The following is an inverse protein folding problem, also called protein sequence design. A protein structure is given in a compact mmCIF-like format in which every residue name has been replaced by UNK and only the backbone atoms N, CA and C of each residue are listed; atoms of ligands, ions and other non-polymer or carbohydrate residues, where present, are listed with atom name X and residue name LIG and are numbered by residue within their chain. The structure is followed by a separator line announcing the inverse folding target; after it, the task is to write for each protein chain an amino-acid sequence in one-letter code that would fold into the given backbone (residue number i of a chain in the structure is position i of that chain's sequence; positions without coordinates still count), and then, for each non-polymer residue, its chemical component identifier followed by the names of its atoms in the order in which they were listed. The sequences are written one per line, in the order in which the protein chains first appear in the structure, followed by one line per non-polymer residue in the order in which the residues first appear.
data_IF_779634608556
#
_entry.id   IF_779634608556
#
_cell.length_a   1.000
_cell.length_b   1.000
_cell.length_c   1.000
_cell.angle_alpha   90.00
_cell.angle_beta   90.00
_cell.angle_gamma   90.00
#
_symmetry.space_group_name_H-M   'P 1'
#
loop_
_entity.id
_entity.type
_entity.pdbx_description
1 polymer ?
#
# COMPACT_ATOMS: atom_id res chain seq x y z
N UNK A 1 5.23 18.47 -9.25
CA UNK A 1 4.02 17.22 -8.36
C UNK A 1 3.81 16.01 -7.64
N UNK A 2 4.13 15.38 -9.65
CA UNK A 2 4.11 13.68 -9.72
C UNK A 2 4.96 12.85 -9.09
N UNK A 3 5.94 13.65 -8.78
CA UNK A 3 8.08 13.39 -8.89
C UNK A 3 7.98 13.65 -7.38
N UNK A 4 7.32 14.58 -6.52
CA UNK A 4 7.50 14.89 -5.00
C UNK A 4 6.20 13.60 -5.20
N UNK A 5 5.55 13.00 -5.01
CA UNK A 5 4.67 12.37 -4.16
C UNK A 5 5.55 10.93 -4.32
N UNK A 6 6.05 10.65 -5.64
CA UNK A 6 6.57 9.77 -5.66
C UNK A 6 7.88 9.46 -4.93
N UNK A 7 8.28 10.29 -4.45
CA UNK A 7 9.54 10.41 -3.74
C UNK A 7 9.40 10.40 -2.74
N UNK A 8 8.30 11.19 -1.82
CA UNK A 8 7.61 11.47 -0.22
C UNK A 8 7.29 9.68 -0.44
N UNK A 9 6.18 8.99 -0.85
CA UNK A 9 6.38 7.53 -0.79
C UNK A 9 7.55 6.15 -1.11
N UNK A 10 8.55 6.88 -1.75
CA UNK A 10 9.64 6.05 -1.42
C UNK A 10 10.78 6.39 -0.11
N UNK A 11 10.15 7.53 0.05
CA UNK A 11 11.06 7.64 1.56
C UNK A 11 10.51 7.04 2.37
N UNK A 12 8.73 7.01 2.99
CA UNK A 12 8.32 5.99 3.43
C UNK A 12 8.60 4.71 3.64
N UNK A 13 8.70 4.08 2.65
CA UNK A 13 9.09 2.77 2.56
C UNK A 13 10.50 2.56 2.69
N UNK A 14 11.17 3.34 2.58
CA UNK A 14 12.65 3.11 2.46
C UNK A 14 12.63 3.42 4.72
N UNK A 15 11.87 4.49 4.78
CA UNK A 15 11.83 4.23 6.80
C UNK A 15 11.69 3.59 6.89
N UNK A 16 9.94 2.68 6.50
CA UNK A 16 9.51 1.17 6.86
C UNK A 16 10.48 0.14 7.14
N UNK A 17 11.18 -0.01 6.02
CA UNK A 17 12.14 -0.82 6.02
C UNK A 17 12.95 -0.77 6.86
N UNK A 18 13.61 0.42 6.75
CA UNK A 18 14.65 0.28 7.99
C UNK A 18 14.46 0.00 9.50
N UNK A 19 13.17 0.39 9.74
CA UNK A 19 12.75 0.27 11.31
C UNK A 19 11.99 -1.20 11.21
N UNK A 20 11.95 -1.76 9.98
CA UNK A 20 10.91 -3.20 10.30
C UNK A 20 12.08 -4.31 10.02
N UNK A 21 12.79 -4.26 10.59
CA UNK A 21 14.17 -5.56 10.21
C UNK A 21 14.05 -7.03 10.39
N UNK A 22 12.85 -7.21 11.50
CA UNK A 22 11.80 -8.36 11.91
C UNK A 22 10.42 -8.79 11.43
N UNK A 23 10.01 -7.12 10.99
CA UNK A 23 8.08 -7.42 10.72
C UNK A 23 8.03 -7.56 8.84
N UNK A 24 8.52 -8.29 8.29
CA UNK A 24 8.59 -8.13 6.66
C UNK A 24 7.28 -8.22 5.85
N UNK A 25 6.63 -8.45 6.67
CA UNK A 25 5.02 -8.64 6.65
C UNK A 25 4.29 -7.04 6.90
N UNK A 26 4.64 -6.24 7.82
CA UNK A 26 3.96 -5.29 8.11
C UNK A 26 5.00 -4.31 6.88
N UNK A 27 6.28 -3.89 6.57
CA UNK A 27 7.14 -3.73 5.88
C UNK A 27 5.77 -3.64 4.82
N UNK A 28 5.80 -5.08 3.92
CA UNK A 28 4.98 -5.02 2.82
C UNK A 28 3.84 -4.39 2.63
N UNK A 29 2.81 -4.86 3.79
CA UNK A 29 1.67 -4.50 3.95
C UNK A 29 1.30 -2.42 3.66
N UNK A 30 2.58 -2.10 4.56
CA UNK A 30 2.63 -0.35 4.77
C UNK A 30 3.06 0.14 3.26
N UNK A 31 4.04 -0.60 2.60
CA UNK A 31 4.31 -0.16 1.41
C UNK A 31 2.89 -0.59 0.42
N UNK A 32 2.40 -1.41 0.20
CA UNK A 32 1.09 -1.59 -0.55
C UNK A 32 0.48 -0.45 -0.06
N UNK A 33 0.06 0.03 0.85
CA UNK A 33 -1.19 0.92 1.46
C UNK A 33 -0.65 2.62 1.07
N UNK A 34 0.54 2.47 1.32
CA UNK A 34 0.77 3.62 0.85
C UNK A 34 1.34 3.70 -0.85
N UNK A 35 1.36 3.06 -1.71
CA UNK A 35 1.45 2.79 -2.81
C UNK A 35 -0.29 2.91 -3.59
N UNK A 36 -1.34 2.30 -2.46
CA UNK A 36 -2.74 2.58 -3.15
C UNK A 36 -3.19 4.64 -2.70
N UNK A 37 -2.47 4.60 -1.50
CA UNK A 37 -2.85 6.16 -1.32
C UNK A 37 -1.87 7.20 -2.62
N UNK A 38 -0.82 7.14 -2.59
CA UNK A 38 -0.37 7.32 -4.21
C UNK A 38 -1.13 7.49 -5.32
N UNK A 39 -1.52 6.20 -5.77
CA UNK A 39 -2.41 5.87 -6.59
C UNK A 39 -3.73 6.38 -7.04
N UNK A 40 -3.94 7.44 -5.76
CA UNK A 40 -5.27 7.55 -5.48
C UNK A 40 -4.87 9.15 -5.74
N UNK A 41 -3.90 9.67 -5.07
CA UNK A 41 -3.75 11.28 -5.28
C UNK A 41 -3.00 11.71 -6.58
N UNK A 42 -2.43 10.58 -7.45
CA UNK A 42 -1.91 10.56 -8.71
C UNK A 42 -2.70 10.57 -9.86
N UNK A 43 -4.02 10.25 -9.51
CA UNK A 43 -4.98 9.84 -10.28
C UNK A 43 -5.95 11.51 -9.99
N UNK A 44 -6.00 11.62 -8.68
CA UNK A 44 -7.01 13.22 -8.14
C UNK A 44 -5.93 14.53 -9.19
N UNK A 45 -4.87 14.59 -8.86
CA UNK A 45 -3.85 15.34 -9.21
C UNK A 45 -4.13 15.74 -10.87
N UNK A 46 -4.05 14.07 -11.73
CA UNK A 46 -3.76 14.05 -13.41
C UNK A 46 -5.19 14.80 -13.74
N UNK A 47 -6.73 14.32 -12.96
CA UNK A 47 -8.05 14.75 -13.45
C UNK A 47 -8.04 16.25 -12.99
N UNK A 48 -7.26 16.44 -12.05
CA UNK A 48 -7.20 18.29 -11.64
C UNK A 48 -6.43 19.03 -12.95
N UNK A 49 -5.68 18.86 -13.46
CA UNK A 49 -4.62 19.40 -14.35
C UNK A 49 -5.04 19.32 -15.77
N UNK A 50 -5.72 17.89 -16.17
CA UNK A 50 -6.06 17.25 -17.61
C UNK A 50 -7.82 17.68 -17.73
N UNK A 51 -8.55 17.93 -16.61
CA UNK A 51 -10.18 17.79 -16.30
C UNK A 51 -10.50 18.68 -15.81
N UNK A 52 -9.61 19.49 -15.29
CA UNK A 52 -10.22 20.82 -13.95
C UNK A 52 -11.08 20.25 -13.21
N UNK A 53 -11.15 19.05 -12.89
CA UNK A 53 -12.32 18.69 -12.49
C UNK A 53 -11.45 17.10 -10.69
N UNK A 54 -11.32 17.52 -9.61
CA UNK A 54 -10.88 15.98 -8.68
C UNK A 54 -11.59 15.05 -8.34
N UNK A 55 -11.91 14.51 -9.73
CA UNK A 55 -12.49 13.13 -10.17
C UNK A 55 -11.84 12.31 -10.22
N UNK A 56 -11.75 11.06 -9.11
CA UNK A 56 -11.34 9.88 -9.36
C UNK A 56 -12.12 8.73 -10.20
N UNK A 57 -10.80 8.31 -11.64
CA UNK A 57 -12.02 7.43 -12.41
C UNK A 57 -10.97 6.22 -12.61
N UNK A 58 -9.54 6.32 -12.29
CA UNK A 58 -9.36 4.45 -12.38
C UNK A 58 -8.24 4.69 -10.95
N UNK A 59 -8.30 5.19 -10.15
CA UNK A 59 -7.68 5.15 -8.94
C UNK A 59 -8.79 4.11 -7.94
N UNK A 60 -10.17 3.67 -7.80
CA UNK A 60 -10.52 3.21 -7.16
C UNK A 60 -10.39 2.07 -7.05
N UNK A 61 -10.44 1.53 -8.61
CA UNK A 61 -10.31 0.08 -8.69
C UNK A 61 -9.12 -1.11 -7.94
N UNK A 62 -7.67 -0.39 -8.43
CA UNK A 62 -6.64 -0.41 -7.54
C UNK A 62 -6.74 -0.26 -5.80
N UNK A 63 -7.34 0.39 -5.30
CA UNK A 63 -7.35 1.06 -3.95
C UNK A 63 -8.49 -0.27 -3.53
N UNK A 64 -9.29 -0.80 -4.13
CA UNK A 64 -10.35 -1.83 -3.66
C UNK A 64 -9.46 -3.27 -3.66
N UNK A 65 -8.19 -3.00 -4.44
CA UNK A 65 -7.15 -4.54 -4.62
C UNK A 65 -6.01 -4.21 -3.30
N UNK A 66 -5.72 -3.45 -3.69
CA UNK A 66 -4.19 -2.93 -2.73
C UNK A 66 -4.98 -2.48 -1.08
N UNK A 67 -5.53 -1.74 -0.40
CA UNK A 67 -5.77 -1.42 0.54
C UNK A 67 -6.68 -3.21 1.73
N UNK A 68 -7.59 -3.64 1.02
CA UNK A 68 -7.59 -5.31 1.74
C UNK A 68 -6.53 -6.23 1.80
N UNK A 69 -5.80 -6.07 0.87
CA UNK A 69 -4.69 -6.81 0.90
C UNK A 69 -3.41 -6.41 1.71
N UNK A 70 -3.68 -5.28 2.08
CA UNK A 70 -2.39 -4.45 2.95
C UNK A 70 -2.92 -4.43 4.71
N UNK A 71 -4.42 -4.68 4.46
CA UNK A 71 -4.70 -4.92 5.78
C UNK A 71 -4.81 -6.50 6.16
N UNK A 72 -4.95 -7.25 5.20
CA UNK A 72 -4.97 -8.94 5.37
C UNK A 72 -3.35 -8.72 6.41
N UNK A 73 -2.57 -7.86 5.35
CA UNK A 73 -1.37 -8.66 6.13
C UNK A 73 -0.95 -7.97 7.42
N UNK A 74 -1.39 -7.51 7.73
CA UNK A 74 -1.24 -6.42 8.89
C UNK A 74 -2.05 -7.68 9.84
N UNK A 75 -3.38 -8.26 9.42
CA UNK A 75 -3.81 -8.82 10.81
C UNK A 75 -3.07 -10.27 10.79
N UNK A 76 -2.00 -11.01 9.68
CA UNK A 76 -1.19 -12.12 9.63
C UNK A 76 -0.07 -11.31 10.39
N UNK A 77 0.40 -10.14 9.97
CA UNK A 77 1.11 -10.16 10.82
C UNK A 77 1.28 -10.11 12.59
N UNK A 78 -0.27 -9.81 12.61
CA UNK A 78 -0.58 -9.48 14.12
C UNK A 78 -0.48 -10.81 15.17
N UNK A 79 -0.89 -11.89 14.16
CA UNK A 79 -1.85 -13.31 14.68
C UNK A 79 0.01 -14.49 14.13
N UNK A 80 0.53 -14.80 15.43
CA UNK A 80 1.48 -15.67 14.36
C UNK A 80 0.70 -16.96 14.37
N UNK A 81 -0.43 -17.58 15.61
CA UNK A 81 -1.05 -18.25 14.78
C UNK A 81 -1.68 -18.97 13.50
N UNK A 82 -2.38 -17.46 13.18
CA UNK A 82 -3.11 -17.28 11.46
C UNK A 82 -2.04 -17.77 10.81
N UNK A 83 -1.11 -16.66 10.80
CA UNK A 83 0.33 -16.70 9.71
C UNK A 83 0.91 -18.40 9.80
N UNK A 84 0.91 -19.45 10.81
CA UNK A 84 1.23 -20.51 10.86
C UNK A 84 0.44 -21.43 10.35
N UNK A 85 -0.97 -21.01 10.56
CA UNK A 85 -2.26 -21.58 9.53
C UNK A 85 -1.87 -21.65 8.55
N UNK A 86 -1.56 -20.42 7.51
CA UNK A 86 -1.53 -19.77 6.58
C UNK A 86 -0.24 -20.74 5.80
N UNK A 87 0.51 -20.40 6.44
CA UNK A 87 1.95 -21.69 5.83
C UNK A 87 1.93 -23.20 5.93
N UNK A 88 0.84 -23.46 6.86
CA UNK A 88 0.66 -24.73 6.66
C UNK A 88 -0.83 -25.33 5.78
N UNK A 89 -1.71 -24.50 5.47
CA UNK A 89 -2.68 -25.04 4.71
C UNK A 89 -2.11 -24.32 3.05
N UNK A 90 -1.41 -23.34 2.98
CA UNK A 90 -0.96 -22.95 1.24
C UNK A 90 0.42 -23.33 1.16
N UNK A 91 1.12 -23.97 2.02
CA UNK A 91 2.11 -24.29 1.61
C UNK A 91 3.52 -23.00 1.36
N UNK A 92 3.03 -21.58 1.37
CA UNK A 92 3.81 -20.71 1.49
C UNK A 92 4.59 -20.43 2.12
#
# INVERSE_FOLDING_TARGET
PILVLVSFVCIIIMISNKKGKNKKLLTVGTAMFAVSVLVIVIDMVTNLYVNRKPVMTWSPIMAAILIPTAIFLFIVNGSPDFKAYLVKKFHL
#
